data_IF_626011316983
#
_entry.id   IF_626011316983
#
_cell.length_a   1.000
_cell.length_b   1.000
_cell.length_c   1.000
_cell.angle_alpha   90.00
_cell.angle_beta   90.00
_cell.angle_gamma   90.00
#
_symmetry.space_group_name_H-M   'P 1'
#
loop_
_entity.id
_entity.type
_entity.pdbx_description
1 polymer ?
#
# COMPACT_ATOMS: atom_id res chain seq x y z
N UNK A 1 -5.20 -16.28 -9.03
CA UNK A 1 -5.86 -15.01 -9.17
C UNK A 1 -5.00 -14.08 -8.40
N UNK A 2 -4.42 -12.48 -9.15
CA UNK A 2 -3.54 -11.73 -7.88
C UNK A 2 -4.70 -11.44 -6.63
N UNK A 3 -3.77 -11.37 -5.62
CA UNK A 3 -4.14 -10.82 -4.44
C UNK A 3 -3.60 -9.70 -4.34
N UNK A 4 -5.17 -8.97 -3.79
CA UNK A 4 -5.26 -7.03 -4.16
C UNK A 4 -5.18 -7.09 -2.49
N UNK A 5 -3.72 -6.19 -2.11
CA UNK A 5 -3.80 -5.43 -0.44
C UNK A 5 -4.03 -4.02 -0.59
N UNK A 6 -4.47 -3.60 0.09
CA UNK A 6 -4.58 -1.92 0.23
C UNK A 6 -3.70 -1.61 1.37
N UNK A 7 -2.37 -0.84 1.51
CA UNK A 7 -1.91 -0.46 2.22
C UNK A 7 -2.36 0.64 2.89
N UNK A 8 -3.01 0.45 3.94
CA UNK A 8 -4.26 1.58 4.64
C UNK A 8 -3.95 2.27 5.83
N UNK A 9 -3.47 3.38 5.96
CA UNK A 9 -3.77 4.56 7.69
C UNK A 9 -4.19 5.52 7.36
N UNK A 10 -5.22 6.19 8.17
CA UNK A 10 -5.62 7.79 8.21
C UNK A 10 -4.96 8.33 8.69
N UNK A 11 -3.78 7.86 9.45
CA UNK A 11 -2.62 8.79 10.47
C UNK A 11 -1.67 8.74 9.18
N UNK A 12 -1.10 10.26 9.23
CA UNK A 12 -0.15 10.82 8.33
C UNK A 12 1.14 10.19 8.98
N UNK A 13 2.62 9.81 8.02
CA UNK A 13 3.33 9.68 7.96
C UNK A 13 4.05 8.15 8.90
N UNK A 14 3.15 7.28 8.91
CA UNK A 14 2.97 5.75 9.44
C UNK A 14 4.20 5.05 9.00
N UNK A 15 4.48 5.30 7.66
CA UNK A 15 5.05 4.78 6.31
C UNK A 15 4.33 3.96 5.60
N UNK A 16 2.51 4.03 5.10
CA UNK A 16 2.03 3.61 4.04
C UNK A 16 2.68 3.31 2.69
N UNK A 17 3.16 4.52 2.02
CA UNK A 17 4.05 4.31 1.00
C UNK A 17 5.34 4.17 1.47
N UNK A 18 5.93 4.16 1.85
CA UNK A 18 7.54 3.02 1.94
C UNK A 18 6.82 2.07 2.59
N UNK A 19 5.99 1.69 2.97
CA UNK A 19 5.25 -0.02 2.97
C UNK A 19 5.21 -1.10 1.59
N UNK A 20 4.53 0.02 1.10
CA UNK A 20 4.28 -0.27 -0.58
C UNK A 20 4.94 -0.24 -1.48
N UNK A 21 5.60 0.87 -1.43
CA UNK A 21 7.28 0.77 -2.50
C UNK A 21 8.20 -0.46 -1.83
N UNK A 22 8.46 -0.46 -0.92
CA UNK A 22 9.46 -1.59 -0.66
C UNK A 22 8.38 -2.77 -0.45
N UNK A 23 7.68 -3.09 0.04
CA UNK A 23 6.90 -4.75 0.28
C UNK A 23 6.84 -4.73 -1.45
N UNK A 24 6.16 -3.89 -2.29
CA UNK A 24 6.18 -4.31 -3.87
C UNK A 24 7.57 -4.90 -4.33
N UNK A 25 8.47 -4.06 -4.24
CA UNK A 25 10.00 -4.22 -4.75
C UNK A 25 10.92 -5.70 -4.31
N UNK A 26 10.33 -5.89 -3.29
CA UNK A 26 10.66 -6.93 -2.27
C UNK A 26 9.71 -8.43 -2.94
N UNK A 27 8.55 -8.22 -3.11
CA UNK A 27 7.73 -9.06 -3.36
C UNK A 27 8.25 -9.62 -4.46
N UNK A 28 8.55 -8.37 -5.89
CA UNK A 28 9.41 -8.90 -6.90
C UNK A 28 10.61 -9.40 -6.79
N UNK A 29 11.62 -8.63 -6.07
CA UNK A 29 13.00 -9.70 -6.33
C UNK A 29 12.55 -11.31 -5.57
N UNK A 30 11.07 -11.40 -4.87
CA UNK A 30 11.25 -12.83 -4.90
C UNK A 30 10.21 -13.46 -5.81
N UNK A 31 10.38 -13.21 -7.03
CA UNK A 31 9.80 -13.79 -8.10
C UNK A 31 8.27 -13.68 -8.56
N UNK A 32 7.89 -12.87 -7.76
CA UNK A 32 6.43 -13.04 -7.96
C UNK A 32 5.82 -11.86 -8.89
N UNK A 33 5.30 -11.71 -9.59
CA UNK A 33 4.71 -10.66 -10.24
C UNK A 33 3.58 -9.24 -10.30
N UNK A 34 4.02 -8.23 -9.87
CA UNK A 34 3.69 -7.20 -8.26
C UNK A 34 3.35 -6.01 -9.76
N UNK A 35 1.52 -6.08 -8.97
CA UNK A 35 1.38 -4.55 -9.53
C UNK A 35 1.50 -3.51 -8.06
N UNK A 36 2.08 -2.21 -8.29
CA UNK A 36 1.73 -1.17 -7.71
C UNK A 36 1.08 0.07 -8.20
N UNK A 37 -0.21 0.37 -7.73
CA UNK A 37 -0.81 1.30 -7.68
C UNK A 37 -0.77 2.44 -6.87
N UNK A 38 0.29 3.38 -7.12
CA UNK A 38 0.22 4.80 -6.47
C UNK A 38 -1.71 5.46 -6.57
N UNK A 39 -2.32 5.46 -5.47
CA UNK A 39 -3.78 6.37 -5.34
C UNK A 39 -3.62 7.29 -4.34
N UNK A 40 -2.35 8.11 -4.10
CA UNK A 40 -2.01 9.33 -3.14
C UNK A 40 -2.03 10.14 -4.28
N UNK A 41 -2.67 11.54 -3.95
CA UNK A 41 -2.27 12.61 -5.02
C UNK A 41 -0.93 13.05 -4.55
N UNK A 42 -0.28 12.81 -4.00
CA UNK A 42 1.07 13.34 -3.91
C UNK A 42 1.64 12.31 -4.57
N UNK A 43 1.59 11.27 -5.31
CA UNK A 43 2.15 10.76 -5.71
C UNK A 43 3.81 10.21 -5.67
N UNK A 44 4.00 9.77 -4.21
CA UNK A 44 5.26 9.48 -3.87
C UNK A 44 5.77 8.17 -3.63
N UNK A 45 4.63 7.29 -4.46
CA UNK A 45 5.07 5.79 -4.67
C UNK A 45 5.64 5.69 -5.83
N UNK A 46 5.17 6.47 -7.26
CA UNK A 46 5.64 6.82 -7.92
C UNK A 46 6.85 7.35 -8.14
N UNK A 47 7.14 8.32 -7.51
CA UNK A 47 8.26 8.56 -7.46
C UNK A 47 9.51 8.12 -6.56
N UNK A 48 9.22 7.41 -5.79
CA UNK A 48 10.24 6.77 -5.10
C UNK A 48 10.33 5.57 -5.68
N UNK A 49 9.46 4.78 -6.63
CA UNK A 49 9.81 4.16 -7.46
C UNK A 49 10.71 4.49 -9.08
N UNK A 50 11.10 4.99 -9.22
CA UNK A 50 12.11 6.06 -9.91
C UNK A 50 11.12 6.52 -11.15
N UNK A 51 10.07 6.72 -11.28
CA UNK A 51 9.22 7.37 -12.34
C UNK A 51 9.21 8.65 -12.50
N UNK A 52 9.59 9.49 -13.10
CA UNK A 52 9.02 11.08 -13.36
C UNK A 52 7.71 11.77 -13.78
N UNK A 53 7.70 12.57 -12.57
CA UNK A 53 5.89 12.52 -12.98
C UNK A 53 5.67 13.44 -13.78
N UNK A 54 6.66 14.22 -14.53
CA UNK A 54 6.36 15.03 -15.84
C UNK A 54 6.85 14.14 -17.18
N UNK A 55 6.91 13.06 -17.15
CA UNK A 55 7.43 12.16 -18.09
C UNK A 55 5.93 11.57 -18.35
N UNK A 56 5.04 11.12 -17.74
CA UNK A 56 3.65 10.22 -17.41
C UNK A 56 2.70 11.39 -18.08
N UNK A 57 2.21 10.81 -19.41
CA UNK A 57 0.63 11.16 -19.85
C UNK A 57 -0.20 11.03 -19.38
N UNK A 58 -0.66 9.73 -19.16
CA UNK A 58 -1.56 9.15 -18.27
C UNK A 58 -1.25 8.57 -16.91
N UNK A 59 -1.93 8.48 -16.27
CA UNK A 59 -1.98 8.63 -15.04
C UNK A 59 -3.14 7.61 -14.20
N UNK A 60 -3.47 7.34 -12.96
CA UNK A 60 -4.80 6.52 -12.18
C UNK A 60 -5.65 7.50 -12.48
N UNK A 61 -5.32 8.77 -12.29
CA UNK A 61 -6.45 10.03 -12.61
C UNK A 61 -6.72 9.70 -13.49
N UNK A 62 -6.39 9.89 -15.39
CA UNK A 62 -7.36 9.38 -16.52
C UNK A 62 -8.05 8.59 -16.57
N UNK A 63 -7.33 7.49 -16.03
CA UNK A 63 -7.79 6.09 -15.92
C UNK A 63 -9.40 6.21 -15.11
N UNK A 64 -9.57 5.98 -13.91
CA UNK A 64 -10.22 6.59 -12.77
C UNK A 64 -11.93 7.12 -13.69
N UNK A 65 -10.96 8.52 -14.80
CA UNK A 65 -12.41 9.21 -15.39
C UNK A 65 -12.66 8.25 -16.82
N UNK A 66 -12.30 7.26 -17.49
CA UNK A 66 -12.23 6.64 -18.81
C UNK A 66 -11.90 7.64 -19.67
N UNK A 67 -10.83 8.80 -19.18
CA UNK A 67 -10.12 9.55 -20.32
C UNK A 67 -9.12 8.67 -20.88
N UNK A 68 -8.48 7.44 -20.49
CA UNK A 68 -7.44 6.68 -21.06
C UNK A 68 -8.16 5.09 -20.76
N UNK A 69 -7.15 4.06 -21.29
CA UNK A 69 -7.28 3.01 -21.04
C UNK A 69 -6.38 2.51 -19.57
N UNK A 70 -6.18 0.84 -19.29
CA UNK A 70 -5.30 0.98 -18.66
C UNK A 70 -3.61 0.72 -19.19
N UNK A 71 -3.41 0.00 -20.08
CA UNK A 71 -2.79 -0.41 -21.17
C UNK A 71 -1.88 1.28 -21.10
N UNK A 72 -2.50 2.29 -21.31
CA UNK A 72 -2.18 3.53 -21.62
C UNK A 72 -1.23 3.84 -20.55
N UNK A 73 -1.68 3.61 -19.95
CA UNK A 73 -1.10 4.54 -17.67
C UNK A 73 -0.32 3.64 -17.69
N UNK A 74 -0.28 2.15 -17.51
CA UNK A 74 0.34 1.18 -17.21
C UNK A 74 1.65 1.18 -17.42
N UNK A 75 2.90 1.37 -16.40
CA UNK A 75 4.07 1.42 -16.64
C UNK A 75 4.76 -0.05 -16.59
N UNK A 76 5.33 -0.87 -17.53
CA UNK A 76 5.98 -1.72 -17.28
C UNK A 76 7.43 -2.03 -17.14
N UNK A 77 7.22 -2.97 -15.97
CA UNK A 77 9.03 -3.56 -16.30
C UNK A 77 10.00 -2.40 -15.61
N UNK A 78 9.29 -1.61 -14.42
CA UNK A 78 9.81 -0.22 -13.71
C UNK A 78 10.88 -0.97 -12.89
N UNK A 79 10.86 -2.21 -12.41
CA UNK A 79 11.88 -3.27 -12.22
C UNK A 79 11.65 -4.28 -12.68
N UNK A 80 12.19 -5.50 -12.71
CA UNK A 80 11.69 -7.20 -12.53
C UNK A 80 10.92 -7.48 -12.10
N UNK A 81 10.00 -8.10 -12.39
CA UNK A 81 8.85 -8.52 -12.00
C UNK A 81 7.57 -7.52 -11.39
N UNK A 82 8.29 -6.14 -11.77
CA UNK A 82 7.24 -4.89 -11.03
C UNK A 82 6.35 -3.96 -12.05
N UNK A 83 5.53 -3.97 -12.34
CA UNK A 83 4.80 -2.67 -13.07
C UNK A 83 3.64 -1.53 -11.95
N UNK A 84 4.05 -0.58 -12.64
CA UNK A 84 3.36 0.81 -11.73
C UNK A 84 2.04 0.90 -12.42
N UNK A 85 0.98 1.25 -11.50
CA UNK A 85 0.43 2.38 -12.32
C UNK A 85 0.57 4.27 -11.20
N UNK A 86 1.00 4.77 -12.01
CA UNK A 86 1.37 5.69 -11.57
C UNK A 86 0.32 6.55 -11.03
N UNK A 87 0.41 7.89 -10.21
CA UNK A 87 -0.40 8.94 -9.55
C UNK A 87 0.76 10.35 -9.80
N UNK A 88 -0.03 11.21 -9.85
CA UNK A 88 -0.10 12.61 -9.61
C UNK A 88 -0.96 13.83 -9.04
N UNK A 89 -0.94 14.75 -8.65
CA UNK A 89 -1.15 15.77 -8.64
C UNK A 89 -2.99 16.50 -8.80
N UNK A 90 -3.19 15.80 -9.86
CA UNK A 90 -4.61 15.49 -10.43
C UNK A 90 -5.64 14.62 -9.67
N UNK A 91 -4.92 13.98 -9.92
CA UNK A 91 -5.50 12.79 -8.51
C UNK A 91 -6.04 13.25 -7.39
N UNK A 92 -5.80 14.74 -6.84
CA UNK A 92 -7.04 15.23 -5.68
C UNK A 92 -8.39 15.86 -6.71
N UNK A 93 -8.85 15.85 -7.73
CA UNK A 93 -9.49 16.92 -8.20
C UNK A 93 -10.51 15.37 -9.03
N UNK A 94 -9.97 14.14 -8.89
CA UNK A 94 -10.70 12.94 -8.71
C UNK A 94 -11.85 12.25 -7.51
N UNK A 95 -11.33 12.89 -6.77
CA UNK A 95 -12.48 12.75 -5.47
C UNK A 95 -13.91 13.72 -6.06
N UNK A 96 -13.51 14.90 -6.80
CA UNK A 96 -14.96 15.77 -6.91
C UNK A 96 -15.61 15.35 -7.98
N UNK A 97 -14.48 15.23 -9.44
CA UNK A 97 -15.43 14.22 -11.03
C UNK A 97 -16.12 12.78 -10.67
N UNK A 98 -15.45 11.97 -9.46
CA UNK A 98 -16.17 11.37 -9.49
C UNK A 98 -17.82 10.80 -8.64
N UNK A 99 -17.68 11.90 -8.17
CA UNK A 99 -19.18 12.12 -7.95
C UNK A 99 -20.28 12.37 -8.83
N UNK A 100 -20.13 11.82 -9.61
CA UNK A 100 -21.25 12.29 -10.76
C UNK A 100 -21.21 11.26 -11.16
N UNK A 101 -20.11 10.31 -11.18
CA UNK A 101 -19.78 8.86 -11.71
C UNK A 101 -20.46 7.48 -11.09
N UNK A 102 -21.48 7.21 -11.56
CA UNK A 102 -22.28 5.86 -11.76
C UNK A 102 -21.43 4.60 -11.25
N UNK A 103 -21.66 4.10 -9.52
CA UNK A 103 -20.89 3.14 -8.76
C UNK A 103 -19.80 3.64 -8.56
N UNK A 104 -19.27 5.12 -8.51
CA UNK A 104 -18.11 5.68 -7.96
C UNK A 104 -17.02 4.79 -7.07
N UNK A 105 -17.90 4.24 -5.99
CA UNK A 105 -17.20 3.50 -5.21
C UNK A 105 -16.28 2.45 -5.33
N UNK A 106 -16.71 1.84 -6.85
CA UNK A 106 -16.01 0.71 -7.25
C UNK A 106 -15.27 0.44 -8.97
N UNK A 107 -15.16 2.00 -9.40
CA UNK A 107 -14.70 2.31 -10.65
C UNK A 107 -13.20 1.62 -10.56
N UNK A 108 -12.15 1.64 -9.80
CA UNK A 108 -11.33 0.88 -9.28
C UNK A 108 -11.10 -0.67 -9.88
N UNK A 109 -12.03 -0.97 -8.99
CA UNK A 109 -12.25 -2.96 -8.53
C UNK A 109 -12.78 -3.05 -10.84
N UNK A 110 -13.84 -2.18 -11.09
CA UNK A 110 -14.23 -3.05 -12.51
C UNK A 110 -12.76 -2.68 -13.35
N UNK A 111 -12.00 -1.84 -12.91
CA UNK A 111 -10.55 -1.87 -14.15
C UNK A 111 -9.48 -3.24 -13.82
N UNK A 112 -9.03 -3.46 -11.95
CA UNK A 112 -8.71 -4.56 -11.59
C UNK A 112 -8.97 -5.79 -12.24
N UNK A 113 -10.37 -6.16 -12.16
CA UNK A 113 -10.97 -7.57 -12.69
C UNK A 113 -10.46 -7.76 -13.50
N UNK A 114 -10.08 -7.02 -15.17
CA UNK A 114 -9.31 -7.50 -16.23
C UNK A 114 -8.05 -7.82 -16.11
N UNK A 115 -7.83 -7.13 -15.37
CA UNK A 115 -5.86 -7.76 -15.36
C UNK A 115 -5.36 -8.81 -13.81
N UNK A 116 -6.19 -8.97 -12.79
CA UNK A 116 -5.91 -9.49 -11.83
C UNK A 116 -5.05 -10.81 -11.98
N UNK A 117 -5.32 -11.58 -12.85
CA UNK A 117 -4.97 -12.88 -13.52
C UNK A 117 -3.54 -12.76 -13.91
N UNK A 118 -2.77 -11.51 -14.26
CA UNK A 118 -2.13 -11.25 -14.80
C UNK A 118 -0.78 -11.15 -13.55
N UNK A 119 -1.18 -10.78 -12.21
CA UNK A 119 -0.31 -10.77 -11.29
C UNK A 119 -0.52 -11.76 -9.99
N UNK A 120 0.35 -11.94 -9.44
CA UNK A 120 0.73 -12.69 -8.34
C UNK A 120 -0.06 -11.53 -6.80
N UNK A 121 0.53 -10.18 -6.91
CA UNK A 121 0.37 -9.95 -6.14
C UNK A 121 -0.15 -8.03 -6.69
N UNK A 122 -1.24 -7.15 -6.01
CA UNK A 122 -1.52 -5.80 -6.50
C UNK A 122 -1.48 -5.44 -5.33
N UNK A 123 -0.52 -4.23 -5.05
CA UNK A 123 -0.63 -3.12 -3.97
C UNK A 123 -1.11 -2.09 -3.94
N UNK A 124 -1.73 -1.65 -3.16
CA UNK A 124 -2.19 -0.32 -3.26
C UNK A 124 -1.81 0.82 -2.57
N UNK A 125 -1.42 1.84 -2.78
CA UNK A 125 -0.52 2.97 -1.99
C UNK A 125 -2.28 3.60 -1.69
N UNK A 126 -2.57 3.74 -0.44
CA UNK A 126 -3.66 5.08 0.26
C UNK A 126 -3.20 6.28 0.33
N UNK A 127 -4.33 7.10 0.10
CA UNK A 127 -3.58 8.43 0.45
C UNK A 127 -4.28 8.01 2.65
N UNK A 128 -4.02 9.34 2.91
CA UNK A 128 -4.14 9.14 4.42
C UNK A 128 -5.99 9.85 5.04
N UNK A 129 -6.05 9.61 3.96
CA UNK A 129 -7.93 10.30 4.30
C UNK A 129 -8.56 9.12 4.30
N UNK A 130 -9.80 9.01 4.99
CA UNK A 130 -11.16 8.31 4.33
C UNK A 130 -12.16 9.13 3.63
N UNK A 131 -11.34 9.47 2.20
CA UNK A 131 -11.99 9.67 0.77
C UNK A 131 -12.47 9.10 -0.21
N UNK A 132 -13.33 9.29 -0.86
CA UNK A 132 -14.01 8.18 -1.97
C UNK A 132 -12.66 7.04 -3.04
N UNK A 133 -11.41 7.75 -2.71
CA UNK A 133 -10.35 7.44 -3.49
C UNK A 133 -10.01 6.00 -2.10
N UNK A 134 -9.47 6.32 -0.98
CA UNK A 134 -9.39 5.33 0.02
C UNK A 134 -10.70 4.25 -0.22
N UNK A 135 -11.68 4.54 -0.03
CA UNK A 135 -13.11 3.56 -0.32
C UNK A 135 -13.16 2.60 -1.29
N UNK A 136 -12.02 3.24 -3.17
CA UNK A 136 -12.10 2.37 -4.18
C UNK A 136 -10.45 1.44 -3.66
N UNK A 137 -9.78 2.06 -3.35
CA UNK A 137 -8.85 1.12 -3.01
C UNK A 137 -9.34 -0.15 -2.08
N UNK A 138 -10.04 0.20 -0.89
CA UNK A 138 -10.79 -0.25 0.08
C UNK A 138 -11.91 -2.04 -0.87
N UNK A 139 -12.59 -0.85 -1.74
CA UNK A 139 -13.54 -1.87 -2.92
C UNK A 139 -12.56 -3.02 -3.28
N UNK A 140 -11.73 -2.71 -4.34
CA UNK A 140 -11.14 -3.34 -5.24
C UNK A 140 -10.18 -4.47 -4.52
N UNK A 141 -9.86 -3.71 -3.09
CA UNK A 141 -8.70 -5.16 -2.24
C UNK A 141 -9.48 -6.68 -1.90
N UNK A 142 -8.66 -8.17 -1.70
CA UNK A 142 -8.78 -8.61 -0.96
C UNK A 142 -8.54 -7.90 0.96
N UNK A 143 -7.54 -7.60 1.22
CA UNK A 143 -7.00 -7.44 2.23
C UNK A 143 -6.60 -6.35 2.55
N UNK A 144 -6.30 -5.79 3.54
CA UNK A 144 -5.82 -4.56 4.38
C UNK A 144 -4.36 -4.88 5.17
N UNK A 145 -3.75 -3.85 4.72
CA UNK A 145 -2.26 -3.83 5.38
C UNK A 145 -2.38 -2.73 6.16
N UNK A 146 -1.65 -2.78 7.15
CA UNK A 146 -1.82 -1.62 8.38
C UNK A 146 -0.63 -1.20 8.59
N UNK A 147 0.10 -0.50 8.21
CA UNK A 147 1.75 -0.16 9.10
C UNK A 147 1.13 0.95 10.27
N UNK A 148 1.88 0.42 11.06
CA UNK A 148 1.38 1.46 12.76
C UNK A 148 2.71 1.55 13.11
N UNK A 149 2.95 3.27 13.23
CA UNK A 149 4.20 4.06 13.98
C UNK A 149 4.15 3.35 15.20
N UNK A 150 5.39 3.46 16.03
CA UNK A 150 5.06 2.57 17.29
C UNK A 150 5.28 4.03 18.67
N UNK A 151 4.35 4.87 18.31
CA UNK A 151 3.84 6.05 19.32
C UNK A 151 2.57 6.08 19.54
N UNK A 152 2.21 6.78 20.86
CA UNK A 152 1.65 6.73 21.86
C UNK A 152 -0.02 6.56 21.35
N UNK A 153 -0.29 7.45 19.98
CA UNK A 153 -1.95 7.25 19.61
C UNK A 153 -1.62 5.89 17.87
N UNK A 154 -1.10 5.01 18.43
CA UNK A 154 -0.84 4.03 17.50
C UNK A 154 -2.20 3.58 17.28
N UNK A 155 -2.89 2.63 19.17
CA UNK A 155 -4.15 2.30 19.11
C UNK A 155 -5.13 2.87 18.42
N UNK A 156 -5.41 4.24 18.44
CA UNK A 156 -6.60 5.10 18.24
C UNK A 156 -6.34 4.92 16.63
N UNK A 157 -5.13 5.49 15.76
CA UNK A 157 -5.27 5.02 14.75
C UNK A 157 -5.93 4.05 14.14
N UNK A 158 -5.16 2.63 14.73
CA UNK A 158 -5.81 1.48 14.74
C UNK A 158 -6.84 0.94 14.52
N UNK A 159 -7.63 1.17 15.64
CA UNK A 159 -9.37 1.07 15.81
C UNK A 159 -10.15 2.35 14.87
N UNK A 160 -9.70 2.95 14.40
CA UNK A 160 -10.35 3.86 13.10
C UNK A 160 -9.89 3.42 12.16
N UNK A 161 -9.34 2.74 11.38
CA UNK A 161 -8.36 1.92 10.25
C UNK A 161 -9.84 0.60 10.70
N UNK A 162 -9.87 -0.08 11.19
CA UNK A 162 -10.92 -1.43 11.62
C UNK A 162 -12.17 -0.96 11.43
N UNK A 163 -12.67 0.30 12.64
CA UNK A 163 -13.93 0.53 11.84
C UNK A 163 -14.19 0.82 10.72
N UNK A 164 -13.41 1.21 9.94
CA UNK A 164 -13.45 2.02 8.41
C UNK A 164 -13.57 0.13 7.52
N UNK A 165 -12.95 -0.59 7.72
CA UNK A 165 -12.31 -1.66 7.33
C UNK A 165 -14.00 -2.54 7.41
N UNK A 166 -14.60 -2.50 9.14
CA UNK A 166 -15.96 -2.83 9.09
C UNK A 166 -17.36 -2.14 8.21
N UNK A 167 -16.84 -1.05 8.41
CA UNK A 167 -17.97 -0.25 7.04
C UNK A 167 -17.77 -1.05 5.66
N UNK A 168 -16.93 -0.65 5.27
CA UNK A 168 -16.56 -1.03 3.60
C UNK A 168 -17.25 -2.52 3.26
N UNK A 169 -16.97 -3.34 4.57
CA UNK A 169 -17.35 -5.08 4.54
C UNK A 169 -18.75 -4.96 4.70
N UNK A 170 -19.06 -3.90 5.31
CA UNK A 170 -20.52 -4.45 5.94
C UNK A 170 -21.42 -3.89 4.55
N UNK A 171 -20.99 -2.81 3.95
CA UNK A 171 -21.57 -2.29 2.64
C UNK A 171 -21.49 -2.41 1.27
N UNK A 172 -20.23 -2.86 1.03
CA UNK A 172 -19.45 -2.53 -0.90
C UNK A 172 -18.69 -3.58 -0.90
N UNK A 173 -17.59 -4.55 0.18
CA UNK A 173 -16.93 -5.68 -0.11
C UNK A 173 -17.07 -6.43 1.30
N UNK A 174 -18.10 -7.27 1.19
CA UNK A 174 -18.11 -8.27 2.31
C UNK A 174 -17.24 -9.30 2.12
N UNK A 175 -16.06 -9.84 1.39
CA UNK A 175 -14.63 -10.34 1.38
C UNK A 175 -13.73 -9.70 1.82
N UNK A 176 -13.83 -8.04 1.78
CA UNK A 176 -12.85 -7.44 2.62
C UNK A 176 -12.03 -7.91 4.25
N UNK A 177 -10.59 -8.17 4.12
CA UNK A 177 -10.07 -8.65 5.65
C UNK A 177 -9.12 -7.81 5.87
N UNK A 178 -9.01 -7.77 7.01
CA UNK A 178 -7.73 -7.41 7.72
C UNK A 178 -6.39 -8.41 7.38
N UNK A 179 -5.88 -7.72 6.51
CA UNK A 179 -3.85 -8.54 6.19
C UNK A 179 -3.53 -8.88 7.49
N UNK A 180 -2.93 -7.64 7.91
CA UNK A 180 -2.58 -7.55 9.22
C UNK A 180 -1.71 -6.39 9.20
N UNK A 181 -1.27 -6.13 10.46
CA UNK A 181 -0.69 -5.09 11.42
C UNK A 181 1.34 -4.99 11.04
N UNK A 182 1.75 -4.13 10.69
CA UNK A 182 2.79 -4.34 10.39
C UNK A 182 3.29 -3.01 11.62
N UNK A 183 4.69 -3.33 12.40
CA UNK A 183 5.29 -1.84 13.02
C UNK A 183 6.35 -1.55 12.09
N UNK A 184 6.16 -0.13 12.19
CA UNK A 184 6.42 0.77 11.33
C UNK A 184 7.96 1.91 12.20
N UNK A 185 8.97 2.41 11.70
CA UNK A 185 9.66 3.22 12.55
C UNK A 185 10.13 2.73 14.20
N UNK A 186 10.35 1.53 13.79
CA UNK A 186 10.81 0.74 15.37
C UNK A 186 11.98 1.73 16.03
N UNK A 187 11.93 1.74 17.15
CA UNK A 187 13.06 2.00 18.12
C UNK A 187 13.38 0.98 19.64
N UNK A 188 14.08 0.21 19.44
CA UNK A 188 14.27 -0.98 20.69
C UNK A 188 14.91 -0.27 22.06
N UNK A 189 15.72 1.14 21.66
CA UNK A 189 15.97 2.03 22.72
C UNK A 189 14.85 2.44 23.62
N UNK A 190 13.65 2.57 22.95
CA UNK A 190 12.69 3.37 23.94
C UNK A 190 11.68 2.67 24.23
N UNK A 191 10.89 2.48 25.82
CA UNK A 191 10.01 1.65 26.61
C UNK A 191 8.54 2.02 25.72
N UNK A 192 8.36 3.30 25.26
CA UNK A 192 7.18 3.06 24.52
C UNK A 192 6.90 2.35 23.39
N UNK A 193 8.05 2.27 22.74
CA UNK A 193 7.88 1.39 21.61
C UNK A 193 7.38 0.12 21.50
N UNK A 194 7.96 -0.72 22.66
CA UNK A 194 7.95 -2.05 23.64
C UNK A 194 6.16 -1.99 23.89
N UNK A 195 5.58 -0.98 24.75
CA UNK A 195 4.36 -0.95 25.19
C UNK A 195 3.25 -0.85 24.23
N UNK A 196 3.65 -0.03 23.27
CA UNK A 196 2.32 0.06 21.96
C UNK A 196 2.87 -1.26 21.31
N UNK A 197 3.70 -2.16 21.05
CA UNK A 197 3.91 -3.66 20.37
C UNK A 197 2.96 -4.59 21.27
N UNK A 198 3.37 -4.63 22.47
CA UNK A 198 2.60 -5.41 23.49
C UNK A 198 1.16 -5.14 23.84
N UNK A 199 0.70 -3.44 23.83
CA UNK A 199 -0.61 -3.39 23.75
C UNK A 199 -1.72 -3.49 22.32
N UNK A 200 -1.01 -3.55 21.03
CA UNK A 200 -1.31 -4.54 19.90
C UNK A 200 -1.92 -5.18 19.43
N UNK A 201 -0.89 -6.14 20.52
CA UNK A 201 -0.68 -7.91 20.69
C UNK A 201 -1.82 -8.37 21.34
N UNK A 202 -1.91 -7.43 22.60
CA UNK A 202 -3.29 -8.17 23.53
C UNK A 202 -4.46 -7.86 22.76
N UNK A 203 -5.10 -6.67 22.08
CA UNK A 203 -6.10 -6.48 21.37
C UNK A 203 -6.28 -7.17 19.66
N UNK A 204 -5.28 -7.80 19.20
CA UNK A 204 -5.24 -8.40 17.50
C UNK A 204 -5.15 -9.45 17.47
N UNK A 205 -4.43 -10.47 18.41
CA UNK A 205 -4.10 -11.60 18.57
C UNK A 205 -3.61 -11.83 17.17
N UNK A 206 -3.79 -12.87 16.41
CA UNK A 206 -2.84 -13.51 15.70
C UNK A 206 -2.77 -12.50 13.72
N UNK A 207 -3.48 -11.50 14.18
CA UNK A 207 -2.77 -10.43 12.46
C UNK A 207 -2.13 -9.70 12.48
N UNK A 208 -1.11 -9.75 13.83
CA UNK A 208 0.10 -9.28 13.63
C UNK A 208 1.17 -9.68 13.02
N UNK A 209 2.28 -8.95 11.88
CA UNK A 209 3.31 -9.25 11.41
C UNK A 209 4.34 -9.85 12.82
N UNK A 210 5.44 -10.81 12.24
CA UNK A 210 6.26 -10.94 13.15
C UNK A 210 7.45 -10.00 12.91
N UNK A 211 7.64 -9.59 11.64
CA UNK A 211 8.24 -8.69 10.94
C UNK A 211 7.98 -7.26 11.13
N UNK A 212 9.30 -6.26 12.27
CA UNK A 212 9.48 -5.19 12.38
C UNK A 212 9.80 -4.29 11.62
N UNK A 213 9.39 -3.28 11.47
CA UNK A 213 10.56 -2.12 10.20
C UNK A 213 11.12 -1.80 11.28
N UNK A 214 12.61 -1.28 11.60
CA UNK A 214 13.09 -0.41 12.31
C UNK A 214 13.33 0.79 11.52
N UNK A 215 13.33 1.73 12.51
CA UNK A 215 13.80 3.52 12.26
C UNK A 215 14.85 3.88 11.47
N UNK A 216 14.94 4.14 10.32
CA UNK A 216 16.23 4.07 9.58
C UNK A 216 16.03 5.36 8.62
N UNK A 217 17.62 5.88 8.71
CA UNK A 217 17.67 6.84 7.28
C UNK A 217 18.00 6.79 6.08
N UNK A 218 18.11 5.41 6.07
CA UNK A 218 18.53 5.12 4.72
C UNK A 218 17.18 4.91 4.04
N UNK A 219 16.13 4.24 4.67
CA UNK A 219 14.63 4.42 4.43
C UNK A 219 14.07 5.53 4.16
N UNK A 220 14.85 6.66 4.79
CA UNK A 220 13.98 7.63 4.08
C UNK A 220 15.09 8.76 3.04
N UNK A 221 16.02 8.35 2.84
CA UNK A 221 16.77 8.65 1.63
C UNK A 221 16.55 8.02 0.23
N UNK A 222 16.48 6.62 0.76
CA UNK A 222 15.93 6.16 -0.90
C UNK A 222 14.99 6.78 -1.70
N UNK A 223 14.23 6.96 -1.57
CA UNK A 223 12.61 7.76 -2.54
C UNK A 223 13.90 8.96 -3.04
N UNK A 224 14.38 9.75 -2.19
CA UNK A 224 14.85 10.70 -2.95
C UNK A 224 16.20 10.60 -4.37
N UNK A 225 16.51 9.38 -4.10
CA UNK A 225 16.81 8.74 -5.18
C UNK A 225 16.36 7.75 -6.00
N UNK A 226 14.85 8.03 -6.46
CA UNK A 226 14.04 6.77 -7.13
C UNK A 226 13.96 5.26 -6.85
N UNK A 227 14.68 5.27 -5.89
CA UNK A 227 14.80 3.61 -5.59
C UNK A 227 14.28 3.10 -4.20
N UNK A 228 13.53 2.02 -4.64
CA UNK A 228 13.45 1.09 -3.13
C UNK A 228 14.34 0.81 -2.10
N UNK A 229 14.76 0.71 -0.86
CA UNK A 229 15.80 -0.13 0.09
C UNK A 229 16.57 -1.11 -0.27
N UNK A 230 15.69 -2.15 -0.92
CA UNK A 230 16.86 -3.18 -1.56
C UNK A 230 17.18 -2.98 -2.59
N UNK A 231 17.50 -2.12 -3.47
CA UNK A 231 17.76 -1.61 -4.61
C UNK A 231 18.96 -0.43 -3.94
N UNK A 232 18.42 0.56 -2.86
CA UNK A 232 19.56 1.27 -2.61
C UNK A 232 20.42 1.13 -1.76
N UNK A 233 20.00 0.41 -0.73
CA UNK A 233 21.06 -0.56 0.29
C UNK A 233 20.87 -1.51 0.66
N UNK A 234 20.97 -2.66 -0.48
CA UNK A 234 20.35 -3.99 -0.43
C UNK A 234 20.99 -4.47 0.83
N UNK A 235 21.99 -4.48 1.71
CA UNK A 235 22.63 -5.05 2.97
C UNK A 235 22.15 -4.33 4.04
N UNK A 236 20.86 -3.19 4.27
CA UNK A 236 20.65 -2.81 5.72
C UNK A 236 19.58 -3.37 6.26
N UNK A 237 19.13 -3.12 7.50
CA UNK A 237 18.32 -3.78 8.28
C UNK A 237 16.92 -3.53 7.70
N UNK A 238 16.69 -2.44 7.34
CA UNK A 238 15.14 -2.19 6.48
C UNK A 238 15.25 -3.06 5.52
N UNK A 239 16.33 -3.02 4.47
CA UNK A 239 16.20 -3.96 3.30
C UNK A 239 15.57 -5.69 3.84
N UNK A 240 16.20 -6.10 4.75
CA UNK A 240 16.34 -7.62 5.71
C UNK A 240 14.47 -7.69 5.95
N UNK A 241 14.45 -6.43 7.04
CA UNK A 241 13.47 -6.05 7.06
C UNK A 241 11.97 -6.69 6.26
N UNK A 242 12.15 -5.90 5.60
CA UNK A 242 10.88 -5.78 4.15
C UNK A 242 11.14 -7.14 2.73
N UNK A 243 12.30 -7.71 3.33
CA UNK A 243 12.07 -8.77 2.81
C UNK A 243 11.58 -10.14 3.59
N UNK A 244 11.49 -10.04 4.80
CA UNK A 244 11.23 -10.72 5.44
C UNK A 244 9.33 -10.35 5.43
N UNK A 245 9.35 -9.34 5.53
CA UNK A 245 7.94 -9.25 5.53
C UNK A 245 7.08 -9.17 4.20
N UNK A 246 8.08 -9.41 2.99
CA UNK A 246 7.26 -9.74 1.55
C UNK A 246 7.15 -11.64 2.09
N UNK A 247 8.03 -12.12 2.27
CA UNK A 247 8.18 -13.59 2.89
C UNK A 247 6.78 -14.09 4.00
N UNK A 248 6.55 -13.36 4.54
CA UNK A 248 5.51 -13.51 5.35
C UNK A 248 4.01 -13.83 4.73
N UNK A 249 4.13 -12.38 4.04
CA UNK A 249 2.63 -11.93 3.06
C UNK A 249 2.68 -13.29 2.01
N UNK A 250 3.80 -13.73 1.17
CA UNK A 250 3.62 -14.60 0.79
C UNK A 250 3.33 -16.31 1.29
N UNK A 251 3.47 -16.70 2.75
CA UNK A 251 3.36 -17.72 3.08
C UNK A 251 1.60 -17.51 3.63
N UNK A 252 1.18 -16.43 3.97
CA UNK A 252 0.18 -16.43 4.32
C UNK A 252 -0.89 -16.65 3.65
N UNK A 253 -0.76 -15.92 2.06
CA UNK A 253 -1.32 -16.41 1.11
C UNK A 253 -1.47 -17.56 0.72
N UNK A 254 -0.65 -18.17 1.21
CA UNK A 254 -0.61 -20.16 0.78
C UNK A 254 -1.81 -20.86 1.60
N UNK A 255 -2.10 -20.07 3.40
CA UNK A 255 -2.66 -20.67 4.12
C UNK A 255 -4.37 -20.17 3.65
N UNK A 256 -4.65 -19.73 2.63
CA UNK A 256 -5.91 -19.03 2.73
C UNK A 256 -6.88 -19.54 1.37
#
# INVERSE_FOLDING_TARGET
MGRTIAIANQKCGVGKTTTAINLSACLAEAGQRVLTIDFDPQGNATTGLGLEKEQIEDTVYELLLGDCTLEDCLMRDVQENLDVLPSDSNMAEAEIELLDVENKESVLNGYLETIRDQYDFIIIDCPPSLSLLTINALVAADTVLVPIQCEYYALEGLSQVLRTIGLVRKKMNPSLELEGVVFTMYDARTNLSLQVVENVKQNLNERIYKTIIPRNVRLAEAPSHGMPINLYDSRSTCAESYRLLAAEVISRGEEL
#
